data_IF_568411383925
#
_entry.id   IF_568411383925
#
_cell.length_a   1.000
_cell.length_b   1.000
_cell.length_c   1.000
_cell.angle_alpha   90.00
_cell.angle_beta   90.00
_cell.angle_gamma   90.00
#
_symmetry.space_group_name_H-M   'P 1'
#
loop_
_entity.id
_entity.type
_entity.pdbx_description
1 polymer ?
#
# COMPACT_ATOMS: atom_id res chain seq x y z
N UNK A 1 20.54 4.64 -7.16
CA UNK A 1 21.86 4.59 -6.26
C UNK A 1 21.60 3.41 -5.47
N UNK A 2 22.10 1.78 -5.41
CA UNK A 2 21.98 0.70 -4.57
C UNK A 2 22.54 1.11 -3.32
N UNK A 3 22.00 1.20 -2.33
CA UNK A 3 22.89 1.29 -1.24
C UNK A 3 22.64 0.02 -0.18
N UNK A 4 22.44 -0.93 -0.48
CA UNK A 4 21.80 -2.20 0.12
C UNK A 4 21.42 -2.18 1.31
N UNK A 5 20.13 -1.38 1.30
CA UNK A 5 19.41 -0.94 2.83
C UNK A 5 18.37 -2.08 3.57
N UNK A 6 18.52 -2.77 2.40
CA UNK A 6 17.58 -4.12 2.34
C UNK A 6 18.79 -5.30 2.17
N UNK A 7 19.65 -4.98 2.40
CA UNK A 7 20.73 -6.68 1.99
C UNK A 7 20.19 -7.82 2.52
N UNK A 8 20.04 -8.98 2.17
CA UNK A 8 19.73 -10.57 2.73
C UNK A 8 17.76 -9.91 3.44
N UNK A 9 17.21 -9.21 3.31
CA UNK A 9 15.89 -8.94 3.60
C UNK A 9 15.05 -9.66 3.30
N UNK A 10 13.75 -10.25 3.18
CA UNK A 10 12.80 -11.27 2.60
C UNK A 10 11.37 -10.48 3.25
N UNK A 11 10.81 -10.12 1.94
CA UNK A 11 9.55 -9.85 2.03
C UNK A 11 8.48 -10.33 0.86
N UNK A 12 7.06 -9.83 0.94
CA UNK A 12 6.30 -10.05 0.41
C UNK A 12 5.15 -8.68 -0.15
N UNK A 13 4.85 -8.50 -1.67
CA UNK A 13 4.68 -7.31 -2.09
C UNK A 13 3.38 -7.54 -2.88
N UNK A 14 2.41 -7.03 -1.98
CA UNK A 14 0.80 -7.50 -2.51
C UNK A 14 1.13 -6.20 -3.61
N UNK A 15 -0.21 -6.62 -4.55
CA UNK A 15 -1.10 -5.17 -5.81
C UNK A 15 -0.32 -5.00 -7.02
N UNK A 16 0.91 -5.43 -7.34
CA UNK A 16 1.25 -4.88 -8.31
C UNK A 16 0.59 -5.43 -9.08
N UNK A 17 0.23 -4.51 -10.35
CA UNK A 17 -0.63 -4.64 -11.46
C UNK A 17 -0.03 -4.69 -12.64
N UNK A 18 0.41 -3.31 -12.78
CA UNK A 18 1.45 -3.33 -14.32
C UNK A 18 2.78 -2.18 -13.88
N UNK A 19 3.47 -1.55 -14.39
CA UNK A 19 4.47 -0.42 -14.40
C UNK A 19 4.06 0.73 -13.78
N UNK A 20 2.78 1.26 -13.63
CA UNK A 20 2.28 2.27 -13.21
C UNK A 20 1.87 1.84 -11.44
N UNK A 21 2.01 1.30 -11.16
CA UNK A 21 1.52 0.59 -10.07
C UNK A 21 2.76 0.83 -8.93
N UNK A 22 2.13 1.93 -8.06
CA UNK A 22 3.02 1.83 -6.54
C UNK A 22 4.14 0.73 -6.31
N UNK A 23 3.31 -0.25 -5.91
CA UNK A 23 3.65 -1.92 -5.75
C UNK A 23 4.88 -2.08 -6.29
N UNK A 24 4.56 -1.98 -8.21
CA UNK A 24 5.44 -2.52 -8.74
C UNK A 24 7.25 -1.45 -8.72
N UNK A 25 6.89 -0.50 -8.60
CA UNK A 25 7.80 0.47 -8.26
C UNK A 25 8.75 -0.20 -6.93
N UNK A 26 8.06 -0.33 -6.16
CA UNK A 26 8.48 -0.51 -4.81
C UNK A 26 9.51 -2.10 -4.78
N UNK A 27 8.62 -3.04 -5.03
CA UNK A 27 9.19 -4.51 -5.40
C UNK A 27 10.67 -4.02 -6.43
N UNK A 28 10.63 -3.53 -7.15
CA UNK A 28 12.20 -3.24 -8.03
C UNK A 28 13.12 -2.49 -7.37
N UNK A 29 12.38 -1.38 -6.23
CA UNK A 29 13.58 -0.71 -5.66
C UNK A 29 13.84 -1.96 -4.50
N UNK A 30 13.11 -2.49 -3.76
CA UNK A 30 13.46 -3.71 -2.76
C UNK A 30 14.50 -4.33 -3.46
N UNK A 31 14.32 -5.24 -4.76
CA UNK A 31 15.43 -6.06 -5.14
C UNK A 31 16.77 -5.16 -5.48
N UNK A 32 16.62 -4.00 -5.78
CA UNK A 32 17.78 -3.27 -5.96
C UNK A 32 18.20 -3.15 -4.94
N UNK A 33 18.01 -3.21 -3.55
CA UNK A 33 18.51 -2.50 -2.49
C UNK A 33 18.92 -3.89 -1.57
N UNK A 34 18.84 -4.65 -2.55
CA UNK A 34 19.28 -6.09 -1.80
C UNK A 34 18.31 -7.08 -1.10
N UNK A 35 17.12 -7.11 -0.97
CA UNK A 35 16.20 -7.84 -0.61
C UNK A 35 15.52 -9.02 -1.78
N UNK A 36 15.29 -10.44 -1.16
CA UNK A 36 14.70 -11.00 -2.23
C UNK A 36 13.15 -11.13 -1.97
N UNK A 37 12.23 -11.41 -2.73
CA UNK A 37 10.87 -11.03 -2.63
C UNK A 37 9.87 -11.91 -3.15
N UNK A 38 8.92 -11.97 -2.98
CA UNK A 38 7.64 -12.72 -3.51
C UNK A 38 6.83 -11.94 -3.89
N UNK A 39 6.00 -12.10 -5.00
CA UNK A 39 4.95 -10.81 -5.46
C UNK A 39 3.43 -11.77 -5.97
N UNK A 40 2.65 -11.14 -5.19
CA UNK A 40 1.26 -11.46 -5.19
C UNK A 40 0.24 -10.64 -5.45
N UNK A 41 -0.91 -10.82 -6.12
CA UNK A 41 -2.26 -10.35 -6.95
C UNK A 41 -3.04 -11.12 -6.57
N UNK A 42 -4.35 -10.71 -6.63
CA UNK A 42 -5.58 -11.57 -6.88
C UNK A 42 -5.42 -12.24 -8.48
N UNK A 43 -6.04 -13.44 -8.53
CA UNK A 43 -5.97 -14.35 -9.27
C UNK A 43 -6.52 -14.04 -10.97
N UNK A 44 -7.35 -12.96 -10.89
CA UNK A 44 -7.95 -11.95 -11.77
C UNK A 44 -7.28 -11.24 -12.26
N UNK A 45 -6.15 -10.09 -11.79
CA UNK A 45 -5.52 -9.50 -12.05
C UNK A 45 -4.54 -10.20 -12.48
N UNK A 46 -3.70 -10.82 -12.22
CA UNK A 46 -2.75 -11.69 -12.97
C UNK A 46 -3.15 -12.53 -14.55
N UNK A 47 -4.77 -12.19 -14.41
CA UNK A 47 -4.60 -12.57 -16.18
C UNK A 47 -4.89 -11.17 -17.04
N UNK A 48 -5.14 -10.05 -16.29
CA UNK A 48 -5.26 -8.48 -16.76
C UNK A 48 -3.76 -8.05 -16.80
N UNK A 49 -2.84 -8.34 -15.78
CA UNK A 49 -1.88 -7.39 -15.41
C UNK A 49 -0.25 -8.07 -16.37
N UNK A 50 0.53 -7.28 -15.98
CA UNK A 50 1.89 -7.47 -16.35
C UNK A 50 2.55 -7.70 -15.58
N UNK A 51 2.49 -8.96 -14.38
CA UNK A 51 3.33 -9.15 -13.28
C UNK A 51 4.14 -10.51 -13.15
N UNK A 52 3.54 -11.22 -14.54
CA UNK A 52 5.13 -11.84 -15.00
C UNK A 52 6.49 -11.27 -15.14
N UNK A 53 5.97 -9.96 -16.23
CA UNK A 53 7.24 -9.40 -16.47
C UNK A 53 8.00 -8.92 -15.40
N UNK A 54 7.14 -8.39 -14.41
CA UNK A 54 8.49 -8.39 -13.24
C UNK A 54 8.85 -9.37 -12.38
N UNK A 55 7.52 -10.30 -12.30
CA UNK A 55 8.18 -11.58 -11.49
C UNK A 55 9.55 -12.16 -12.35
N UNK A 56 9.58 -12.08 -13.46
CA UNK A 56 10.64 -12.58 -14.18
C UNK A 56 12.09 -11.47 -14.21
N UNK A 57 11.63 -10.22 -14.48
CA UNK A 57 12.72 -9.32 -14.24
C UNK A 57 13.61 -9.06 -12.82
N UNK A 58 12.77 -9.73 -11.50
CA UNK A 58 12.92 -9.47 -10.54
C UNK A 58 13.37 -11.16 -9.72
N UNK A 59 13.29 -12.20 -11.10
CA UNK A 59 13.51 -13.39 -10.32
C UNK A 59 12.31 -13.94 -8.83
N UNK A 60 11.13 -13.31 -9.01
CA UNK A 60 10.41 -13.43 -7.93
C UNK A 60 9.33 -13.79 -8.29
N UNK A 61 9.15 -15.12 -7.52
CA UNK A 61 7.91 -16.10 -7.71
C UNK A 61 6.68 -15.37 -7.56
N UNK A 62 5.61 -15.07 -8.24
CA UNK A 62 4.42 -15.39 -8.23
C UNK A 62 3.59 -16.02 -7.30
N UNK A 63 3.02 -15.29 -6.19
CA UNK A 63 1.82 -16.65 -5.58
C UNK A 63 0.58 -15.97 -5.74
N UNK A 64 -0.61 -16.46 -6.19
CA UNK A 64 -2.11 -15.72 -6.45
C UNK A 64 -2.60 -15.71 -5.22
N UNK A 65 -3.25 -14.80 -4.94
CA UNK A 65 -4.02 -14.80 -3.39
C UNK A 65 -4.79 -13.58 -3.54
N UNK A 66 -6.21 -14.15 -3.68
CA UNK A 66 -7.15 -13.34 -3.14
C UNK A 66 -7.13 -12.49 -1.49
N UNK A 67 -6.94 -11.40 -0.96
CA UNK A 67 -6.25 -11.03 -0.09
C UNK A 67 -7.45 -10.98 1.36
N UNK A 68 -8.87 -11.34 0.24
CA UNK A 68 -10.18 -11.40 1.13
C UNK A 68 -10.20 -12.71 1.71
N UNK A 69 -9.41 -13.37 1.20
CA UNK A 69 -9.36 -15.27 1.67
C UNK A 69 -8.50 -15.39 2.55
N UNK A 70 -8.86 -15.92 4.05
CA UNK A 70 -7.83 -16.51 4.59
C UNK A 70 -7.18 -17.74 4.01
N UNK A 71 -8.01 -18.41 3.40
CA UNK A 71 -7.15 -19.74 2.97
C UNK A 71 -5.97 -19.47 1.90
N UNK A 72 -6.61 -18.41 1.43
CA UNK A 72 -5.31 -18.17 -0.37
C UNK A 72 -4.12 -17.39 0.64
N UNK A 73 -4.64 -16.56 2.15
CA UNK A 73 -3.30 -16.10 2.19
C UNK A 73 -2.78 -16.66 2.95
N UNK A 74 -3.01 -18.10 4.15
CA UNK A 74 -2.39 -19.04 4.46
C UNK A 74 -1.46 -19.50 3.58
N UNK A 75 -1.98 -19.91 2.33
CA UNK A 75 -1.00 -20.71 1.34
C UNK A 75 -0.56 -20.09 0.78
N UNK A 76 -0.24 -18.33 0.54
CA UNK A 76 0.40 -17.45 0.34
C UNK A 76 1.25 -17.25 1.34
N UNK A 77 1.21 -17.38 2.72
CA UNK A 77 2.46 -17.17 3.65
C UNK A 77 3.30 -18.38 3.67
N UNK A 78 2.42 -19.81 3.52
CA UNK A 78 3.36 -21.04 3.51
C UNK A 78 4.09 -20.79 2.29
N UNK A 79 3.76 -20.51 0.91
CA UNK A 79 4.78 -20.70 -0.61
C UNK A 79 5.81 -20.05 -0.21
N UNK A 80 5.18 -18.37 0.26
CA UNK A 80 6.32 -17.43 0.49
C UNK A 80 7.55 -18.05 1.10
N UNK A 81 7.46 -18.37 2.95
CA UNK A 81 8.18 -19.02 3.18
C UNK A 81 9.09 -20.36 2.58
N UNK A 82 8.30 -20.95 2.19
CA UNK A 82 9.27 -22.20 1.57
C UNK A 82 10.28 -21.14 0.11
N UNK A 83 9.85 -20.36 -0.50
CA UNK A 83 10.21 -19.95 -1.53
C UNK A 83 11.77 -19.02 -1.01
N UNK A 84 11.52 -17.98 0.22
CA UNK A 84 12.28 -17.19 0.85
C UNK A 84 13.18 -18.17 1.51
N UNK A 85 13.17 -19.25 1.93
CA UNK A 85 14.02 -20.07 2.85
C UNK A 85 13.70 -19.70 4.00
N UNK A 86 12.54 -19.69 4.55
CA UNK A 86 12.12 -18.87 6.39
C UNK A 86 11.47 -18.00 6.15
N UNK A 87 10.92 -17.81 7.48
CA UNK A 87 10.43 -16.26 7.80
C UNK A 87 10.74 -14.67 6.99
N UNK A 88 10.15 -13.82 7.13
CA UNK A 88 10.10 -12.92 6.15
C UNK A 88 9.82 -11.42 7.13
N UNK A 89 10.68 -10.63 6.33
CA UNK A 89 10.74 -9.33 7.40
C UNK A 89 10.25 -8.25 7.13
N UNK A 90 9.72 -7.81 5.62
CA UNK A 90 8.65 -7.26 5.51
C UNK A 90 7.55 -7.92 4.35
N UNK A 91 6.38 -6.86 4.51
CA UNK A 91 5.38 -6.50 3.57
C UNK A 91 4.47 -5.41 3.36
N UNK A 92 4.45 -5.26 2.10
CA UNK A 92 4.00 -4.16 1.48
C UNK A 92 2.06 -4.38 1.01
N UNK A 93 1.49 -3.64 1.31
CA UNK A 93 -0.03 -4.32 1.57
C UNK A 93 -0.43 -2.82 0.15
N UNK A 94 -0.78 -2.94 -0.83
CA UNK A 94 -0.76 -1.81 -2.35
C UNK A 94 -2.09 -2.50 -2.44
N UNK A 95 -3.21 -2.85 -1.77
CA UNK A 95 -4.15 -2.96 -2.66
C UNK A 95 -5.98 -2.18 -2.14
N UNK A 96 -6.37 -1.48 -2.99
CA UNK A 96 -7.67 -1.07 -3.30
C UNK A 96 -8.42 -0.35 -4.26
N UNK A 97 -9.78 -1.11 -3.96
CA UNK A 97 -10.96 -1.17 -4.76
C UNK A 97 -12.02 -0.90 -4.17
N UNK A 98 -12.81 0.18 -4.65
CA UNK A 98 -14.65 0.17 -4.54
C UNK A 98 -15.28 0.27 -5.72
N UNK A 99 -16.38 -0.52 -5.80
CA UNK A 99 -17.30 -1.50 -6.29
C UNK A 99 -18.02 -0.27 -6.54
N UNK A 100 -18.42 0.71 -5.43
CA UNK A 100 -19.59 1.98 -6.00
C UNK A 100 -18.89 3.29 -6.49
N UNK A 101 -17.37 3.31 -7.08
CA UNK A 101 -16.77 4.04 -7.48
C UNK A 101 -17.05 3.70 -8.91
N UNK A 102 -16.49 1.96 -9.11
CA UNK A 102 -16.67 1.85 -10.20
C UNK A 102 -17.68 1.53 -11.07
N UNK A 103 -19.03 1.81 -10.46
CA UNK A 103 -20.05 1.76 -11.02
C UNK A 103 -20.95 3.05 -10.78
N UNK A 104 -20.23 4.03 -10.48
CA UNK A 104 -20.39 5.88 -11.06
C UNK A 104 -21.34 5.85 -9.82
N UNK A 105 -21.47 5.07 -8.91
CA UNK A 105 -22.71 5.29 -7.70
C UNK A 105 -22.76 6.62 -6.90
N UNK A 106 -23.18 7.58 -6.61
CA UNK A 106 -22.61 9.17 -5.66
C UNK A 106 -22.70 8.11 -4.52
N UNK A 107 -21.81 9.21 -3.61
CA UNK A 107 -21.70 8.90 -2.04
C UNK A 107 -22.88 8.77 -0.82
N UNK A 108 -24.25 9.69 -1.76
CA UNK A 108 -25.45 9.93 -1.12
C UNK A 108 -26.16 8.82 -1.17
N UNK A 109 -26.06 7.68 -2.36
CA UNK A 109 -26.86 6.61 -2.61
C UNK A 109 -25.59 5.36 -2.73
N UNK A 110 -24.93 5.21 -1.88
CA UNK A 110 -24.56 3.72 -2.13
C UNK A 110 -25.04 2.54 -1.97
N UNK A 111 -24.58 1.81 -2.56
CA UNK A 111 -25.08 0.23 -2.38
C UNK A 111 -24.08 -0.66 -1.22
N UNK A 112 -25.33 -0.99 -0.28
CA UNK A 112 -24.03 -0.87 0.53
C UNK A 112 -23.44 -2.49 0.97
N UNK A 113 -24.41 -3.49 -0.01
CA UNK A 113 -22.76 -4.74 -0.01
C UNK A 113 -21.75 -4.18 -1.13
N UNK A 114 -21.74 -3.20 -1.98
CA UNK A 114 -20.85 -2.76 -2.42
C UNK A 114 -19.20 -1.96 -1.73
N UNK A 115 -20.15 -1.52 -0.56
CA UNK A 115 -19.36 -0.58 0.60
C UNK A 115 -19.09 -1.63 1.95
N UNK A 116 -19.61 -3.00 1.60
CA UNK A 116 -18.92 -3.93 2.36
C UNK A 116 -17.85 -4.53 1.36
N UNK A 117 -17.82 -4.95 0.52
CA UNK A 117 -16.69 -5.49 -0.70
C UNK A 117 -15.48 -4.17 -0.40
N UNK A 118 -16.27 -3.03 -0.45
CA UNK A 118 -15.06 -2.38 -0.43
C UNK A 118 -14.01 -1.80 0.45
N UNK A 119 -14.87 -1.93 1.52
CA UNK A 119 -14.03 -2.18 2.73
C UNK A 119 -13.17 -3.50 3.39
N UNK A 120 -13.92 -4.68 2.71
CA UNK A 120 -13.19 -6.05 2.79
C UNK A 120 -11.60 -5.99 1.97
N UNK A 121 -11.83 -5.56 0.76
CA UNK A 121 -10.81 -5.13 0.11
C UNK A 121 -9.73 -4.74 0.41
N UNK A 122 -10.12 -3.17 0.72
CA UNK A 122 -9.64 -1.87 0.93
C UNK A 122 -8.91 -1.61 1.88
N UNK A 123 -9.56 -2.60 3.03
CA UNK A 123 -8.89 -2.25 4.65
C UNK A 123 -8.73 -3.54 5.10
N UNK A 124 -10.10 -4.35 5.30
CA UNK A 124 -9.67 -6.04 6.27
C UNK A 124 -8.96 -6.61 5.41
N UNK A 125 -8.29 -6.80 4.52
CA UNK A 125 -7.65 -7.57 3.87
C UNK A 125 -6.44 -6.99 4.45
N UNK A 126 -5.99 -6.27 5.04
CA UNK A 126 -4.87 -5.71 5.24
C UNK A 126 -5.23 -6.32 7.28
N UNK A 127 -5.60 -6.45 7.93
CA UNK A 127 -6.39 -7.09 9.44
C UNK A 127 -6.06 -8.61 8.63
N UNK A 128 -6.45 -8.83 7.58
CA UNK A 128 -6.50 -10.56 7.35
C UNK A 128 -5.03 -10.91 7.26
N UNK A 129 -3.99 -10.29 6.56
CA UNK A 129 -2.92 -10.55 6.25
C UNK A 129 -1.96 -10.50 7.82
N UNK A 130 -2.38 -9.18 8.78
CA UNK A 130 -1.85 -9.53 9.86
C UNK A 130 -1.80 -10.59 10.87
N UNK A 131 -3.51 -10.85 10.93
CA UNK A 131 -3.81 -11.91 11.57
C UNK A 131 -3.20 -13.33 11.15
N UNK A 132 -2.74 -13.90 9.86
CA UNK A 132 -2.23 -14.74 9.63
C UNK A 132 -0.58 -15.02 9.55
N UNK A 133 0.05 -13.36 9.50
CA UNK A 133 1.25 -13.51 9.75
C UNK A 133 1.50 -13.73 11.69
N UNK A 134 0.63 -13.49 12.26
CA UNK A 134 0.45 -13.46 13.75
C UNK A 134 0.31 -14.79 13.96
N UNK A 135 -0.67 -15.29 13.39
CA UNK A 135 -1.08 -16.89 13.90
C UNK A 135 0.18 -17.71 13.29
N UNK A 136 0.80 -17.77 12.06
CA UNK A 136 2.00 -18.64 11.52
C UNK A 136 2.97 -18.00 11.86
N UNK A 137 3.36 -17.25 12.91
CA UNK A 137 4.60 -16.79 13.40
C UNK A 137 5.57 -16.50 12.12
N UNK A 138 4.88 -15.68 11.07
CA UNK A 138 6.09 -16.19 9.70
C UNK A 138 6.56 -14.62 9.71
N UNK A 139 6.56 -13.72 10.56
CA UNK A 139 7.53 -12.05 10.38
C UNK A 139 9.12 -12.41 11.24
N UNK A 140 10.16 -12.10 10.90
CA UNK A 140 11.28 -12.23 12.30
C UNK A 140 10.94 -11.00 12.70
N UNK A 141 11.65 -10.96 14.14
CA UNK A 141 11.55 -9.75 15.07
C UNK A 141 12.64 -8.74 14.58
N UNK A 142 11.82 -7.58 14.79
CA UNK A 142 12.13 -6.21 13.89
C UNK A 142 11.01 -6.05 12.68
N UNK A 143 10.48 -6.90 12.20
CA UNK A 143 10.13 -6.94 10.67
C UNK A 143 8.81 -5.68 10.70
N UNK A 144 8.93 -5.50 9.17
CA UNK A 144 7.83 -4.23 8.70
C UNK A 144 6.64 -4.70 8.05
N UNK A 145 5.62 -4.07 8.55
CA UNK A 145 4.37 -3.74 7.79
C UNK A 145 4.07 -2.71 6.79
N UNK A 146 3.89 -2.35 6.16
CA UNK A 146 3.43 -1.34 5.32
C UNK A 146 2.09 -1.20 5.05
N UNK A 147 0.83 -0.16 4.70
CA UNK A 147 0.00 -0.53 4.02
C UNK A 147 -0.04 1.36 3.42
N UNK A 148 -0.67 1.32 2.28
CA UNK A 148 -0.53 2.44 1.05
C UNK A 148 -1.89 2.87 1.74
N UNK A 149 -1.88 4.70 2.08
CA UNK A 149 -3.35 5.07 2.67
C UNK A 149 -3.24 6.34 1.93
N UNK A 150 -4.20 6.84 2.00
CA UNK A 150 -4.44 8.51 1.93
C UNK A 150 -5.03 9.56 2.36
N UNK A 151 -4.71 10.72 2.77
CA UNK A 151 -5.23 11.75 2.99
C UNK A 151 -6.69 12.14 3.59
N UNK A 152 -7.43 11.26 2.34
CA UNK A 152 -8.88 11.34 2.51
C UNK A 152 -9.58 10.71 3.71
N UNK A 153 -8.41 9.89 4.33
CA UNK A 153 -9.35 9.58 5.63
C UNK A 153 -9.48 10.24 6.68
N UNK A 154 -8.53 11.73 6.38
CA UNK A 154 -8.98 12.76 7.48
C UNK A 154 -9.21 13.95 7.10
N UNK A 155 -9.37 14.00 5.58
CA UNK A 155 -9.98 15.60 5.25
C UNK A 155 -10.90 15.30 3.54
N UNK A 156 -11.99 15.35 3.81
CA UNK A 156 -13.11 15.23 2.60
C UNK A 156 -12.75 15.36 1.70
N UNK A 157 -12.81 14.76 0.18
CA UNK A 157 -12.65 15.08 -1.21
C UNK A 157 -13.78 14.05 -1.33
N UNK A 158 -14.76 15.04 -2.28
CA UNK A 158 -15.90 14.56 -2.97
C UNK A 158 -15.86 13.24 -3.56
N UNK A 159 -15.06 13.71 -4.56
CA UNK A 159 -15.07 12.25 -5.78
C UNK A 159 -14.12 10.91 -5.45
N UNK A 160 -13.55 11.25 -4.35
CA UNK A 160 -13.13 9.81 -3.27
C UNK A 160 -14.32 8.81 -2.50
N UNK A 161 -15.24 9.56 -2.35
CA UNK A 161 -16.19 8.68 -1.88
C UNK A 161 -16.35 7.76 -0.69
N UNK A 162 -16.36 6.32 -0.52
CA UNK A 162 -16.58 5.65 0.74
C UNK A 162 -14.94 4.92 0.75
N UNK A 163 -14.40 5.36 -0.38
CA UNK A 163 -12.68 4.52 0.24
C UNK A 163 -12.01 5.81 0.84
N UNK A 164 -12.78 7.05 1.60
CA UNK A 164 -12.33 7.60 2.69
C UNK A 164 -12.07 7.10 3.47
N UNK A 165 -13.57 6.05 3.99
CA UNK A 165 -13.94 5.35 5.13
C UNK A 165 -13.08 4.44 5.26
N UNK A 166 -12.85 3.63 4.11
CA UNK A 166 -11.89 2.75 3.88
C UNK A 166 -10.56 3.04 4.54
N UNK A 167 -9.61 4.17 4.15
CA UNK A 167 -8.76 4.10 4.62
C UNK A 167 -8.48 4.82 5.18
N UNK A 168 -9.33 5.56 6.41
CA UNK A 168 -9.94 5.40 7.85
C UNK A 168 -9.82 4.15 8.47
N UNK A 169 -10.20 3.60 8.26
CA UNK A 169 -10.26 1.92 8.79
C UNK A 169 -8.85 1.24 8.65
N UNK A 170 -8.00 0.94 7.51
CA UNK A 170 -7.24 0.53 7.06
C UNK A 170 -5.75 1.54 8.30
N UNK A 171 -5.54 2.66 7.99
CA UNK A 171 -5.15 3.13 9.12
C UNK A 171 -5.20 2.70 10.77
N UNK A 172 -6.71 2.72 10.91
CA UNK A 172 -6.98 2.04 12.36
C UNK A 172 -6.51 0.81 12.98
N UNK A 173 -6.34 -0.02 11.49
CA UNK A 173 -6.06 -1.11 11.72
C UNK A 173 -4.56 -1.35 11.89
N UNK A 174 -3.64 -0.22 11.18
CA UNK A 174 -2.25 -0.27 11.46
C UNK A 174 -1.96 -0.09 12.78
N UNK A 175 -2.25 0.57 13.69
CA UNK A 175 -2.24 1.33 14.62
C UNK A 175 -2.33 0.11 16.00
N UNK A 176 -4.02 -0.97 15.26
CA UNK A 176 -4.84 -1.60 16.62
C UNK A 176 -3.84 -2.76 16.07
N UNK A 177 -2.90 -3.36 15.69
CA UNK A 177 -2.47 -4.49 15.52
C UNK A 177 -1.01 -4.04 15.53
N UNK A 178 -0.32 -2.70 15.19
CA UNK A 178 0.82 -2.51 15.46
C UNK A 178 1.50 -2.57 17.28
N UNK A 179 0.22 -1.86 18.10
CA UNK A 179 0.59 -2.38 19.31
C UNK A 179 1.11 -3.96 19.56
N UNK A 180 0.14 -5.14 19.21
CA UNK A 180 0.42 -6.39 19.55
C UNK A 180 1.33 -6.53 18.97
N UNK A 181 2.17 -6.78 17.54
CA UNK A 181 3.34 -6.71 16.81
C UNK A 181 4.69 -6.45 17.99
N UNK A 182 4.21 -5.00 17.84
CA UNK A 182 5.34 -4.18 18.79
C UNK A 182 5.70 -4.67 19.89
N UNK A 183 4.48 -5.32 20.91
CA UNK A 183 4.82 -5.68 21.96
C UNK A 183 5.00 -7.15 22.33
N UNK A 184 4.89 -8.25 20.80
CA UNK A 184 5.48 -9.73 20.69
C UNK A 184 6.62 -9.80 20.01
N UNK A 185 7.10 -9.29 19.25
CA UNK A 185 8.77 -9.37 18.33
C UNK A 185 9.06 -7.98 17.71
N UNK A 186 8.76 -7.24 18.75
CA UNK A 186 9.16 -5.37 17.91
C UNK A 186 9.00 -5.39 16.11
N UNK A 187 7.94 -5.80 15.96
CA UNK A 187 7.37 -5.99 14.48
C UNK A 187 6.53 -4.71 14.69
N UNK A 188 7.26 -3.90 13.26
CA UNK A 188 6.61 -2.45 13.45
C UNK A 188 5.31 -1.88 12.04
N UNK A 189 4.63 -1.82 12.66
CA UNK A 189 3.64 -1.62 11.45
C UNK A 189 3.05 -0.10 11.13
N UNK A 190 2.92 0.63 9.72
CA UNK A 190 2.75 2.16 9.61
C UNK A 190 1.69 1.89 8.40
N UNK A 191 1.13 3.05 8.04
CA UNK A 191 0.64 3.30 6.79
C UNK A 191 1.53 4.74 5.88
N UNK A 192 1.50 4.45 4.60
CA UNK A 192 2.12 5.76 4.05
C UNK A 192 0.79 6.43 3.62
N UNK A 193 0.72 7.64 3.54
CA UNK A 193 -0.34 8.77 2.59
C UNK A 193 0.51 8.84 2.01
N UNK A 194 0.12 8.74 0.79
CA UNK A 194 0.65 9.28 -0.62
C UNK A 194 0.31 10.19 -1.25
N UNK A 195 0.73 11.07 -1.92
CA UNK A 195 0.24 11.64 -3.37
C UNK A 195 -0.61 10.81 -4.03
N UNK A 196 -1.80 11.66 -4.80
CA UNK A 196 -2.64 11.45 -5.85
C UNK A 196 -1.23 10.86 -6.93
N UNK A 197 -1.44 9.70 -6.89
CA UNK A 197 -0.44 8.90 -7.95
C UNK A 197 -1.80 8.51 -9.37
N UNK A 198 -1.12 8.86 -10.60
CA UNK A 198 -1.26 8.05 -11.76
C UNK A 198 -0.91 6.64 -12.09
N UNK A 199 -2.38 5.74 -11.01
CA UNK A 199 -1.69 4.39 -11.12
C UNK A 199 -3.47 4.12 -12.13
N UNK A 200 -3.44 2.92 -12.96
CA UNK A 200 -4.81 2.51 -13.37
C UNK A 200 -6.22 2.35 -11.87
N UNK A 201 -5.76 2.14 -10.94
CA UNK A 201 -6.70 2.36 -9.83
C UNK A 201 -7.26 4.11 -9.48
N UNK A 202 -5.81 4.79 -9.73
CA UNK A 202 -6.01 6.03 -9.71
C UNK A 202 -7.16 7.00 -10.66
N UNK A 203 -6.57 6.37 -11.78
CA UNK A 203 -6.84 6.96 -13.17
C UNK A 203 -8.40 6.41 -13.49
N UNK A 204 -9.32 5.30 -12.57
CA UNK A 204 -10.49 5.29 -12.71
C UNK A 204 -11.37 6.49 -12.30
N UNK A 205 -11.40 7.57 -10.93
CA UNK A 205 -11.49 8.63 -10.53
C UNK A 205 -11.67 9.62 -11.25
N UNK A 206 -13.03 9.65 -11.78
CA UNK A 206 -13.77 10.87 -12.13
C UNK A 206 -13.16 12.17 -11.24
N UNK A 207 -12.73 13.29 -12.11
CA UNK A 207 -11.48 14.37 -11.81
C UNK A 207 -10.66 13.99 -11.12
N UNK A 208 -9.80 12.75 -11.24
CA UNK A 208 -8.82 12.68 -11.02
C UNK A 208 -7.55 13.53 -11.18
N UNK A 209 -7.30 14.33 -12.41
CA UNK A 209 -6.34 15.13 -13.10
C UNK A 209 -6.25 16.51 -12.77
N UNK A 210 -7.77 16.88 -12.89
CA UNK A 210 -7.44 18.14 -12.23
C UNK A 210 -7.66 18.20 -10.16
N UNK A 211 -8.12 17.25 -9.71
CA UNK A 211 -7.16 16.78 -8.16
C UNK A 211 -5.86 16.94 -8.09
N UNK A 212 -5.21 16.00 -9.08
CA UNK A 212 -3.87 15.49 -9.11
C UNK A 212 -3.10 17.08 -9.07
N UNK A 213 -3.48 17.79 -10.52
CA UNK A 213 -2.79 19.25 -10.45
C UNK A 213 -3.49 20.16 -9.38
N UNK A 214 -4.48 19.73 -8.78
CA UNK A 214 -4.85 20.78 -7.58
C UNK A 214 -3.55 20.55 -6.03
N UNK A 215 -3.44 19.09 -5.87
CA UNK A 215 -2.76 18.82 -4.87
C UNK A 215 -1.23 19.13 -5.38
N UNK A 216 -0.87 18.94 -6.47
CA UNK A 216 0.70 19.79 -7.16
C UNK A 216 0.53 20.80 -6.68
N UNK A 217 -0.22 21.73 -6.80
CA UNK A 217 0.16 23.03 -6.33
C UNK A 217 0.04 23.35 -5.11
N UNK A 218 -1.18 22.64 -4.47
CA UNK A 218 -0.94 22.49 -3.39
C UNK A 218 0.02 22.35 -2.30
N UNK A 219 0.90 21.22 -3.04
CA UNK A 219 2.46 20.78 -2.46
C UNK A 219 3.35 21.48 -2.86
N UNK A 220 4.18 22.17 -1.38
CA UNK A 220 5.41 22.99 -2.05
C UNK A 220 6.31 22.55 -2.39
N UNK A 221 6.69 21.05 -2.50
CA UNK A 221 7.54 19.68 -3.36
C UNK A 221 6.79 19.32 -4.60
N UNK A 222 5.41 19.64 -5.01
CA UNK A 222 4.86 18.91 -5.56
C UNK A 222 4.46 17.89 -5.56
N UNK A 223 3.23 16.80 -6.31
CA UNK A 223 3.36 15.56 -6.15
C UNK A 223 4.10 14.20 -5.98
N UNK A 224 4.53 13.71 -4.79
CA UNK A 224 5.40 12.93 -5.00
C UNK A 224 5.10 11.60 -5.59
N UNK A 225 6.29 11.36 -6.31
CA UNK A 225 5.82 10.23 -7.73
C UNK A 225 5.73 8.60 -6.76
N UNK A 226 4.95 7.49 -7.51
CA UNK A 226 5.41 6.16 -7.69
C UNK A 226 6.74 5.53 -7.07
N UNK A 227 7.85 6.56 -8.21
CA UNK A 227 9.28 5.78 -7.45
C UNK A 227 9.40 6.38 -6.23
N UNK A 228 8.95 7.71 -5.45
CA UNK A 228 9.37 8.56 -4.47
C UNK A 228 8.69 7.56 -3.41
N UNK A 229 7.54 7.53 -3.47
CA UNK A 229 6.88 6.52 -2.73
C UNK A 229 7.51 4.96 -2.37
N UNK A 230 8.35 4.61 -3.81
CA UNK A 230 9.10 2.99 -3.06
C UNK A 230 10.19 3.63 -3.06
N UNK A 231 11.18 4.72 -2.40
CA UNK A 231 12.25 4.78 -1.84
C UNK A 231 11.65 5.14 -0.57
N UNK A 232 10.40 5.59 -0.40
CA UNK A 232 10.36 6.05 1.16
C UNK A 232 9.73 4.69 1.68
N UNK A 233 8.94 3.64 1.12
CA UNK A 233 8.93 2.70 1.37
C UNK A 233 10.28 1.81 1.90
N UNK A 234 11.29 1.84 1.09
CA UNK A 234 12.99 1.14 1.83
C UNK A 234 13.17 1.60 2.65
N UNK A 235 12.91 3.09 3.27
CA UNK A 235 13.41 3.51 4.20
C UNK A 235 12.67 3.01 5.33
N UNK A 236 11.50 2.56 5.16
CA UNK A 236 10.49 2.28 6.44
C UNK A 236 11.17 0.43 6.41
N UNK A 237 11.28 -0.10 5.34
CA UNK A 237 11.67 -1.51 5.47
C UNK A 237 12.98 -1.59 6.19
N UNK A 238 14.00 -0.77 6.18
CA UNK A 238 15.36 -0.91 6.89
C UNK A 238 15.29 -0.83 8.30
N UNK A 239 16.25 -1.16 8.64
CA UNK A 239 16.78 -1.00 9.76
C UNK A 239 16.80 0.67 10.90
N UNK A 240 16.48 1.37 9.76
CA UNK A 240 16.75 2.82 10.61
C UNK A 240 15.39 3.18 10.81
N UNK A 241 14.97 2.82 10.37
CA UNK A 241 13.02 3.06 11.01
C UNK A 241 12.77 2.36 12.15
N UNK A 242 13.45 1.21 12.99
CA UNK A 242 13.15 0.02 14.13
C UNK A 242 12.41 0.87 15.04
N UNK A 243 12.39 2.15 15.04
CA UNK A 243 11.64 2.73 16.47
C UNK A 243 10.39 3.76 15.75
N UNK A 244 10.28 3.22 14.37
CA UNK A 244 8.72 3.87 13.79
C UNK A 244 7.52 3.13 13.82
N UNK A 245 6.46 3.07 14.79
CA UNK A 245 5.48 1.97 14.24
C UNK A 245 4.00 2.93 14.74
N UNK A 246 2.98 2.67 14.36
CA UNK A 246 2.07 2.40 14.57
C UNK A 246 1.72 4.63 13.78
N UNK A 247 2.30 4.86 13.04
CA UNK A 247 2.45 6.28 11.92
C UNK A 247 1.42 6.11 10.84
N UNK A 248 0.37 6.87 10.81
CA UNK A 248 0.28 7.22 9.20
C UNK A 248 1.48 8.82 8.67
N UNK A 249 2.03 8.00 7.93
CA UNK A 249 3.33 9.00 7.59
C UNK A 249 3.05 9.43 6.15
N UNK A 250 2.75 10.77 6.39
CA UNK A 250 2.52 11.97 5.20
C UNK A 250 3.70 12.10 4.46
N UNK A 251 3.39 11.12 2.84
CA UNK A 251 3.98 11.72 1.89
C UNK A 251 4.14 11.92 0.53
N UNK A 252 3.83 13.88 0.74
CA UNK A 252 3.05 14.30 -0.09
C UNK A 252 3.40 15.37 -0.59
N UNK A 253 4.49 15.69 -0.48
CA UNK A 253 5.40 16.96 -0.61
C UNK A 253 5.06 18.39 -0.05
N UNK A 254 4.55 17.97 1.23
CA UNK A 254 3.89 18.69 2.34
C UNK A 254 2.26 18.96 2.30
N UNK A 255 1.61 18.73 1.60
CA UNK A 255 0.18 18.81 1.16
C UNK A 255 -0.79 18.80 2.17
N UNK A 256 -0.68 17.62 3.24
CA UNK A 256 -1.34 17.48 4.27
C UNK A 256 -1.49 18.61 5.18
N UNK A 257 -0.40 19.38 5.73
CA UNK A 257 0.19 20.16 6.04
C UNK A 257 -0.18 22.03 6.03
N UNK A 258 -0.49 21.79 4.61
CA UNK A 258 -0.63 22.94 3.81
C UNK A 258 -2.21 23.68 4.10
N UNK A 259 -2.34 24.95 4.35
CA UNK A 259 -3.91 25.52 4.65
C UNK A 259 -4.32 25.82 3.21
N UNK A 260 -3.63 26.66 2.04
CA UNK A 260 -3.38 27.29 1.21
C UNK A 260 -2.36 27.65 0.46
N UNK A 261 -2.38 27.14 -0.87
CA UNK A 261 -1.25 27.97 -0.84
C UNK A 261 -1.30 28.98 -2.59
N UNK A 262 -0.76 30.29 -2.56
CA UNK A 262 -1.35 31.27 -3.58
C UNK A 262 -1.49 30.61 -5.19
N UNK A 263 -0.08 29.53 -5.74
CA UNK A 263 -0.28 29.02 -6.88
C UNK A 263 -1.96 28.37 -7.35
N UNK A 264 -2.81 28.33 -6.06
CA UNK A 264 -4.07 27.55 -6.35
C UNK A 264 -5.30 28.78 -6.60
N UNK A 265 -5.14 30.18 -6.17
CA UNK A 265 -5.38 31.27 -6.46
C UNK A 265 -5.77 31.82 -7.94
N UNK A 266 -6.58 32.48 -8.23
CA UNK A 266 -6.85 33.22 -9.97
C UNK A 266 -5.77 33.93 -9.96
N UNK A 267 -4.55 34.18 -11.18
CA UNK A 267 -3.99 35.33 -11.15
C UNK A 267 -4.43 36.90 -11.57
N UNK A 268 -3.98 37.95 -10.40
CA UNK A 268 -4.80 38.84 -10.15
C UNK A 268 -4.24 39.56 -11.46
#
# INVERSE_FOLDING_TARGET
MANNLLAGKKGIIFGALDEKSMAWHVAERCVEEGATITLTNAPVALRMGQLKILGDKLNAEIIPADATSMEDLENLFTKSMEVLGGKIDFVLHSIGMSLNVRKGREYTDLNYDFMQKTFDISAISFHKVMQVIWKMDAMNDWGSILALSYIAAQRVFPDYSEMAESKALLESFARSFGYHFGTRNKIRVNTISQSPTMTTAGSGVKGFSEFFGYADKMSPLGNASAASCADYCIVMFSDLTRMVTMQNLYHDGGFSTMGMNPAVLPEQ
#
